data_IF_077439714393
#
_entry.id   IF_077439714393
#
_cell.length_a   1.000
_cell.length_b   1.000
_cell.length_c   1.000
_cell.angle_alpha   90.00
_cell.angle_beta   90.00
_cell.angle_gamma   90.00
#
_symmetry.space_group_name_H-M   'P 1'
#
loop_
_entity.id
_entity.type
_entity.pdbx_description
1 polymer ?
#
# COMPACT_ATOMS: atom_id res chain seq x y z
N UNK A 1 25.92 7.64 18.68
CA UNK A 1 25.17 6.59 17.25
C UNK A 1 24.79 8.19 16.64
N UNK A 2 25.48 7.55 15.36
CA UNK A 2 25.43 8.30 13.98
C UNK A 2 23.95 8.56 13.37
N UNK A 3 23.89 8.92 12.42
CA UNK A 3 22.46 8.50 11.19
C UNK A 3 23.04 8.25 10.17
N UNK A 4 24.36 8.21 9.99
CA UNK A 4 24.87 7.15 9.67
C UNK A 4 24.97 5.71 8.66
N UNK A 5 25.00 5.07 9.42
CA UNK A 5 24.30 3.47 9.05
C UNK A 5 23.27 3.15 8.44
N UNK A 6 22.14 3.67 8.82
CA UNK A 6 20.94 4.03 8.79
C UNK A 6 20.97 4.22 6.98
N UNK A 7 21.10 5.99 7.11
CA UNK A 7 21.78 6.54 5.96
C UNK A 7 22.05 5.42 4.80
N UNK A 8 22.98 4.75 4.93
CA UNK A 8 23.89 4.07 3.91
C UNK A 8 22.74 2.40 3.84
N UNK A 9 22.44 2.25 4.71
CA UNK A 9 21.41 1.07 4.31
C UNK A 9 20.37 1.55 3.40
N UNK A 10 19.50 2.61 3.06
CA UNK A 10 18.43 3.32 3.11
C UNK A 10 18.77 3.25 1.11
N UNK A 11 20.29 4.08 1.14
CA UNK A 11 20.72 4.10 -0.13
C UNK A 11 21.37 2.84 -0.54
N UNK A 12 21.10 1.61 -0.39
CA UNK A 12 21.94 0.79 -1.11
C UNK A 12 20.45 -0.18 -0.91
N UNK A 13 19.10 0.00 -0.72
CA UNK A 13 17.86 -0.44 -0.89
C UNK A 13 17.85 -1.82 0.89
N UNK A 14 18.91 -2.08 1.62
CA UNK A 14 18.98 -2.70 2.66
C UNK A 14 18.59 -2.65 4.10
N UNK A 15 17.55 -1.62 3.88
CA UNK A 15 17.21 -0.93 5.04
C UNK A 15 16.18 -1.89 5.77
N UNK A 16 15.31 -2.17 5.57
CA UNK A 16 14.59 -3.51 6.01
C UNK A 16 15.34 -4.56 6.57
N UNK A 17 16.15 -5.12 5.63
CA UNK A 17 17.16 -6.40 6.45
C UNK A 17 17.64 -5.71 7.66
N UNK A 18 18.34 -4.83 7.38
CA UNK A 18 19.32 -4.30 9.03
C UNK A 18 18.33 -4.13 9.57
N UNK A 19 16.73 -3.45 9.79
CA UNK A 19 15.94 -3.36 10.51
C UNK A 19 15.31 -4.76 11.20
N UNK A 20 15.04 -5.78 10.75
CA UNK A 20 15.01 -7.85 11.14
C UNK A 20 16.27 -7.96 11.93
N UNK A 21 17.08 -7.75 11.33
CA UNK A 21 18.63 -8.00 11.86
C UNK A 21 18.72 -7.18 13.42
N UNK A 22 18.22 -5.66 13.52
CA UNK A 22 18.59 -5.12 14.72
C UNK A 22 17.46 -5.63 15.56
N UNK A 23 16.41 -5.83 15.22
CA UNK A 23 15.26 -6.23 16.01
C UNK A 23 15.61 -7.51 16.52
N UNK A 24 16.07 -9.10 15.92
CA UNK A 24 16.49 -10.17 15.85
C UNK A 24 17.45 -10.13 17.37
N UNK A 25 18.43 -9.12 17.13
CA UNK A 25 19.33 -8.71 18.15
C UNK A 25 19.07 -7.93 19.37
N UNK A 26 18.73 -7.15 19.43
CA UNK A 26 18.42 -5.99 20.69
C UNK A 26 16.73 -6.25 21.26
N UNK A 27 16.02 -6.96 20.36
CA UNK A 27 14.32 -6.91 20.80
C UNK A 27 13.30 -5.87 20.25
N UNK A 28 12.37 -5.74 20.76
CA UNK A 28 11.32 -4.92 20.21
C UNK A 28 11.26 -3.32 20.02
N UNK A 29 12.65 -2.64 20.46
CA UNK A 29 12.59 -1.47 20.07
C UNK A 29 13.90 -1.14 20.14
N UNK A 30 14.06 -0.21 19.22
CA UNK A 30 15.65 -0.21 18.48
C UNK A 30 15.88 1.38 18.19
N UNK A 31 17.23 1.91 18.30
CA UNK A 31 16.91 2.80 17.94
C UNK A 31 17.93 3.11 16.81
N UNK A 32 17.55 3.51 15.72
CA UNK A 32 18.12 3.60 14.36
C UNK A 32 18.79 4.27 13.80
N UNK A 33 18.62 5.65 14.39
CA UNK A 33 19.17 7.36 14.42
C UNK A 33 19.19 7.82 15.34
N UNK A 34 19.95 8.96 15.74
CA UNK A 34 20.46 9.95 16.71
C UNK A 34 18.36 10.37 17.74
N UNK A 35 17.61 10.32 16.67
CA UNK A 35 16.58 11.01 16.86
C UNK A 35 15.07 9.77 16.28
N UNK A 36 15.38 8.62 16.20
CA UNK A 36 14.53 7.90 15.03
C UNK A 36 14.73 6.52 16.15
N UNK A 37 13.25 6.17 16.27
CA UNK A 37 13.33 4.49 17.14
C UNK A 37 12.22 4.30 15.97
N UNK A 38 13.04 2.28 15.82
CA UNK A 38 12.35 1.52 15.19
C UNK A 38 11.03 0.44 16.16
N UNK A 39 9.95 0.11 16.48
CA UNK A 39 9.09 -0.24 16.59
C UNK A 39 8.66 -1.65 15.89
N UNK A 40 9.13 -3.32 16.89
CA UNK A 40 8.36 -4.00 16.54
C UNK A 40 7.72 -5.16 17.53
N UNK A 41 6.79 -4.38 18.16
CA UNK A 41 5.90 -4.64 19.30
C UNK A 41 4.14 -4.33 18.58
N UNK A 42 3.74 -5.50 18.47
CA UNK A 42 1.99 -5.18 18.74
C UNK A 42 1.53 -4.26 19.15
N UNK A 43 1.95 -4.17 20.42
CA UNK A 43 1.21 -2.66 21.46
C UNK A 43 1.32 -1.19 20.68
N UNK A 44 2.45 -1.38 19.73
CA UNK A 44 3.32 -0.01 19.19
C UNK A 44 1.80 0.43 18.12
N UNK A 45 1.30 -0.44 17.60
CA UNK A 45 -0.08 -0.24 16.27
C UNK A 45 -0.96 -0.05 17.07
N UNK A 46 -1.44 -0.19 18.65
CA UNK A 46 -2.29 0.70 18.99
C UNK A 46 -1.96 2.00 19.78
N UNK A 47 -0.74 1.86 20.19
CA UNK A 47 -0.44 3.55 20.80
C UNK A 47 -0.28 4.53 19.92
N UNK A 48 0.31 3.70 18.58
CA UNK A 48 0.69 4.62 17.30
C UNK A 48 -0.16 5.21 16.38
N UNK A 49 -1.39 4.05 15.97
CA UNK A 49 -2.18 4.73 15.22
C UNK A 49 -3.98 4.11 16.23
N UNK A 50 -3.47 3.83 16.98
CA UNK A 50 -5.22 3.56 18.12
C UNK A 50 -6.17 5.33 17.91
N UNK A 51 -6.82 5.24 18.07
CA UNK A 51 -7.99 6.16 18.58
C UNK A 51 -7.08 6.97 19.46
N UNK A 52 -7.30 8.63 18.92
CA UNK A 52 -6.99 9.09 20.34
C UNK A 52 -7.81 9.40 21.60
N UNK A 53 -6.88 9.28 22.38
CA UNK A 53 -7.41 9.10 23.65
C UNK A 53 -7.75 10.50 24.78
N UNK A 54 -9.03 10.84 25.06
CA UNK A 54 -8.89 11.83 25.70
C UNK A 54 -7.52 12.37 26.98
N UNK A 55 -6.88 13.34 26.65
CA UNK A 55 -5.73 13.54 27.82
C UNK A 55 -4.43 13.15 27.15
N UNK A 56 -4.42 12.36 26.03
CA UNK A 56 -3.15 11.77 25.75
C UNK A 56 -2.40 12.58 24.66
N UNK A 57 -1.13 12.63 24.41
CA UNK A 57 -0.72 13.72 23.17
C UNK A 57 -0.57 13.14 22.10
N UNK A 58 -0.95 13.83 20.99
CA UNK A 58 -1.65 13.35 19.36
C UNK A 58 -0.23 13.30 18.96
N UNK A 59 0.27 11.99 18.70
CA UNK A 59 1.06 11.76 17.75
C UNK A 59 1.30 11.71 16.54
N UNK A 60 1.52 12.31 15.41
CA UNK A 60 0.92 13.15 14.18
C UNK A 60 2.37 12.44 13.25
N UNK A 61 1.85 12.64 12.07
CA UNK A 61 2.63 12.14 10.96
C UNK A 61 4.23 12.95 10.82
N UNK A 62 5.15 12.33 10.20
CA UNK A 62 6.50 12.94 10.65
C UNK A 62 6.47 14.33 9.06
N UNK A 63 6.56 15.89 9.46
CA UNK A 63 6.40 16.64 8.69
C UNK A 63 7.21 16.69 7.27
N UNK A 64 8.62 16.66 7.81
CA UNK A 64 9.15 16.53 6.83
C UNK A 64 9.95 15.60 6.17
N UNK A 65 8.32 14.47 6.43
CA UNK A 65 8.89 12.79 5.24
C UNK A 65 8.59 12.96 3.86
N UNK A 66 6.90 13.92 4.29
CA UNK A 66 6.20 14.15 2.83
C UNK A 66 7.44 15.11 2.03
N UNK A 67 7.37 15.34 0.45
CA UNK A 67 7.71 16.10 -0.17
C UNK A 67 6.67 17.05 -0.63
N UNK A 68 7.05 18.27 -0.13
CA UNK A 68 6.57 20.21 -0.50
C UNK A 68 5.31 19.22 -1.53
N UNK A 69 4.20 19.66 -1.32
CA UNK A 69 3.47 19.25 -2.73
C UNK A 69 3.70 20.47 -3.75
N UNK A 70 3.56 20.31 -4.75
CA UNK A 70 3.69 21.37 -6.55
C UNK A 70 2.75 22.40 -6.56
N UNK A 71 1.64 21.95 -6.25
CA UNK A 71 0.77 23.46 -5.93
C UNK A 71 0.62 23.73 -4.20
N UNK A 72 1.12 23.63 -3.51
CA UNK A 72 1.09 23.76 -1.79
C UNK A 72 0.14 23.21 -0.99
N UNK A 73 -0.96 22.56 -1.85
CA UNK A 73 -2.24 21.30 -1.76
C UNK A 73 -1.84 20.36 -0.83
N UNK A 74 -2.14 19.84 0.31
CA UNK A 74 -1.76 19.17 0.75
C UNK A 74 -2.83 17.51 0.32
N UNK A 75 -2.24 16.20 0.05
CA UNK A 75 -2.97 15.45 -0.35
C UNK A 75 -3.11 14.35 0.63
N UNK A 76 -4.33 13.46 0.82
CA UNK A 76 -4.78 12.51 1.54
C UNK A 76 -3.56 12.07 2.45
N UNK A 77 -2.33 11.47 1.88
CA UNK A 77 -1.49 10.76 2.76
C UNK A 77 -0.89 11.63 3.08
N UNK A 78 -0.71 13.40 3.30
CA UNK A 78 -0.09 14.64 3.84
C UNK A 78 -0.48 15.40 4.38
N UNK A 79 -1.96 15.48 4.43
CA UNK A 79 -2.69 16.28 5.33
C UNK A 79 -3.25 16.45 6.79
N UNK A 80 -3.32 17.05 7.62
CA UNK A 80 -3.22 17.38 9.09
C UNK A 80 -4.92 16.68 9.31
N UNK A 81 -4.83 16.05 10.51
CA UNK A 81 -5.87 15.31 10.84
C UNK A 81 -7.06 15.55 10.36
N UNK A 82 -7.71 17.02 10.66
CA UNK A 82 -9.18 17.20 10.06
C UNK A 82 -9.52 16.95 8.91
N UNK A 83 -8.77 17.64 7.86
CA UNK A 83 -8.24 17.48 6.24
C UNK A 83 -8.56 16.44 5.81
N UNK A 84 -7.40 15.36 6.54
CA UNK A 84 -7.23 14.49 6.13
C UNK A 84 -8.79 12.85 6.56
N UNK A 85 -9.42 13.67 7.56
CA UNK A 85 -10.93 13.04 7.89
C UNK A 85 -12.03 13.34 7.09
N UNK A 86 -11.54 14.63 6.55
CA UNK A 86 -12.63 15.13 5.63
C UNK A 86 -12.32 14.23 4.21
N UNK A 87 -11.57 14.34 3.58
CA UNK A 87 -10.83 13.90 2.59
C UNK A 87 -11.08 12.12 2.38
N UNK A 88 -10.78 11.71 3.65
CA UNK A 88 -11.15 10.10 4.36
C UNK A 88 -12.78 9.93 3.29
N UNK A 89 -13.15 10.41 4.64
CA UNK A 89 -14.87 10.56 4.34
C UNK A 89 -15.54 10.55 3.00
N UNK A 90 -14.96 11.55 2.08
CA UNK A 90 -15.15 12.10 0.60
C UNK A 90 -14.82 10.70 0.01
N UNK A 91 -13.49 10.27 -0.29
CA UNK A 91 -13.06 9.04 -1.17
C UNK A 91 -13.65 7.97 -0.44
N UNK A 92 -13.96 7.81 0.87
CA UNK A 92 -14.72 6.22 1.21
C UNK A 92 -15.97 5.79 0.49
N UNK A 93 -16.54 6.72 -0.14
CA UNK A 93 -17.67 6.61 -0.87
C UNK A 93 -17.20 5.75 -2.19
N UNK A 94 -16.47 6.58 -2.79
CA UNK A 94 -15.80 6.37 -4.33
C UNK A 94 -15.20 4.93 -4.13
N UNK A 95 -14.29 4.12 -2.91
CA UNK A 95 -14.02 2.93 -2.71
C UNK A 95 -15.28 1.72 -1.48
N UNK A 96 -16.52 2.12 -1.71
CA UNK A 96 -17.55 1.66 -1.09
C UNK A 96 -17.39 0.31 -1.62
N UNK A 97 -18.19 -0.93 -1.44
CA UNK A 97 -18.34 -2.04 -1.41
C UNK A 97 -19.54 -1.59 -2.82
N UNK A 98 -20.53 -0.87 -2.65
CA UNK A 98 -21.50 -0.94 -3.89
C UNK A 98 -20.74 -0.14 -5.04
N UNK A 99 -19.97 1.14 -4.82
CA UNK A 99 -18.90 1.73 -5.88
C UNK A 99 -18.25 0.32 -6.45
N UNK A 100 -17.02 -0.25 -6.23
CA UNK A 100 -16.65 -1.36 -6.52
C UNK A 100 -17.54 -2.66 -7.30
N UNK A 101 -18.49 -2.97 -6.53
CA UNK A 101 -19.46 -3.94 -7.59
C UNK A 101 -19.90 -2.59 -8.85
N UNK A 102 -19.78 -1.24 -8.73
CA UNK A 102 -20.29 -0.88 -10.20
C UNK A 102 -19.41 -0.52 -10.94
N UNK A 103 -17.85 -0.62 -10.63
CA UNK A 103 -16.89 -0.45 -11.43
C UNK A 103 -16.61 -2.21 -11.79
N UNK A 104 -16.93 -3.33 -11.30
CA UNK A 104 -16.97 -4.52 -11.53
C UNK A 104 -16.15 -5.03 -13.31
N UNK A 105 -17.46 -5.03 -14.09
CA UNK A 105 -16.63 -4.48 -15.59
C UNK A 105 -15.85 -4.32 -16.16
N UNK A 106 -15.60 -3.39 -15.26
CA UNK A 106 -14.20 -2.23 -15.95
C UNK A 106 -13.15 -3.73 -15.05
N UNK A 107 -12.89 -3.84 -14.13
CA UNK A 107 -11.43 -4.58 -13.82
C UNK A 107 -11.95 -5.85 -14.48
N UNK A 108 -13.08 -6.45 -14.76
CA UNK A 108 -12.68 -7.98 -15.74
C UNK A 108 -12.48 -7.68 -17.02
N UNK A 109 -12.94 -6.35 -17.58
CA UNK A 109 -12.24 -5.72 -19.01
C UNK A 109 -10.99 -6.23 -19.08
N UNK A 110 -10.01 -5.72 -17.86
CA UNK A 110 -8.53 -5.39 -18.38
C UNK A 110 -7.74 -6.87 -17.74
N UNK A 111 -8.66 -7.45 -16.93
CA UNK A 111 -8.28 -8.97 -16.45
C UNK A 111 -8.25 -10.01 -17.48
N UNK A 112 -9.22 -9.74 -18.39
CA UNK A 112 -9.45 -10.68 -19.44
C UNK A 112 -8.66 -10.22 -20.66
N UNK A 113 -8.28 -8.64 -20.90
CA UNK A 113 -7.37 -8.33 -21.61
C UNK A 113 -5.89 -8.57 -21.16
N UNK A 114 -5.26 -8.76 -20.10
CA UNK A 114 -4.01 -9.02 -19.23
C UNK A 114 -3.85 -11.01 -19.82
N UNK A 115 -4.90 -11.56 -19.88
CA UNK A 115 -4.69 -13.14 -19.82
C UNK A 115 -4.94 -13.47 -21.55
N UNK A 116 -5.56 -12.74 -22.57
CA UNK A 116 -5.51 -12.53 -23.95
C UNK A 116 -3.90 -12.08 -24.34
N UNK A 117 -3.23 -11.16 -23.77
CA UNK A 117 -1.65 -11.10 -23.96
C UNK A 117 -0.85 -12.34 -23.40
N UNK A 118 -1.04 -12.34 -22.38
CA UNK A 118 -0.71 -13.66 -21.97
C UNK A 118 -0.60 -14.74 -22.64
N UNK A 119 -2.01 -15.34 -23.03
CA UNK A 119 -1.68 -16.50 -23.79
C UNK A 119 -0.99 -16.27 -25.11
N UNK A 120 -1.31 -15.06 -26.28
CA UNK A 120 -0.72 -14.91 -27.19
C UNK A 120 0.85 -14.64 -26.98
N UNK A 121 1.39 -14.54 -26.00
CA UNK A 121 2.56 -14.35 -25.64
C UNK A 121 3.39 -15.87 -25.37
N UNK A 122 2.49 -16.89 -24.94
CA UNK A 122 2.70 -17.90 -24.52
C UNK A 122 2.13 -19.12 -25.53
N UNK A 123 1.89 -18.55 -27.08
CA UNK A 123 2.09 -19.32 -27.76
C UNK A 123 3.85 -19.46 -28.56
N UNK A 124 4.40 -19.02 -28.09
CA UNK A 124 6.26 -18.93 -28.11
C UNK A 124 6.47 -19.38 -27.44
N UNK A 125 7.40 -20.81 -27.11
CA UNK A 125 7.53 -21.32 -26.03
C UNK A 125 8.78 -20.80 -25.45
N UNK A 126 9.71 -20.56 -25.87
CA UNK A 126 11.15 -19.87 -25.51
C UNK A 126 10.77 -18.03 -25.10
N UNK A 127 9.43 -17.82 -25.66
CA UNK A 127 9.88 -15.90 -24.92
C UNK A 127 8.97 -16.57 -23.47
N UNK A 128 10.29 -15.39 -22.69
CA UNK A 128 10.72 -14.67 -21.21
C UNK A 128 9.81 -13.73 -20.85
N UNK A 129 8.48 -14.03 -20.47
CA UNK A 129 7.53 -12.81 -20.45
C UNK A 129 8.18 -12.16 -18.81
N UNK A 130 8.25 -10.33 -18.49
CA UNK A 130 8.25 -9.81 -17.70
C UNK A 130 6.77 -9.68 -16.81
N UNK A 131 6.49 -10.63 -16.21
CA UNK A 131 4.75 -10.17 -15.65
C UNK A 131 5.22 -9.26 -14.75
N UNK A 132 6.11 -8.14 -14.43
CA UNK A 132 6.15 -7.60 -12.96
C UNK A 132 5.64 -5.95 -14.49
N UNK A 133 6.32 -6.14 -15.54
CA UNK A 133 5.73 -5.10 -16.66
C UNK A 133 4.21 -5.22 -16.72
N UNK A 134 3.81 -6.52 -17.07
CA UNK A 134 2.74 -6.55 -17.12
C UNK A 134 1.63 -6.36 -15.85
N UNK A 135 1.91 -6.71 -15.27
CA UNK A 135 0.94 -6.33 -13.66
C UNK A 135 1.06 -4.64 -14.08
N UNK A 136 2.27 -4.24 -14.02
CA UNK A 136 2.18 -2.47 -13.53
C UNK A 136 1.45 -1.85 -14.99
N UNK A 137 1.37 -2.19 -16.25
CA UNK A 137 0.61 -1.91 -17.28
C UNK A 137 -0.61 -1.94 -17.10
N UNK A 138 -1.28 -3.66 -16.61
CA UNK A 138 -2.40 -3.17 -15.99
C UNK A 138 -3.05 -2.34 -15.06
N UNK A 139 -2.72 -2.47 -14.00
CA UNK A 139 -3.12 -1.70 -13.16
C UNK A 139 -2.97 -0.13 -13.52
N UNK A 140 -2.02 0.43 -13.51
CA UNK A 140 -1.79 1.40 -14.34
C UNK A 140 -2.86 2.05 -15.18
N UNK A 141 -3.32 1.08 -16.44
CA UNK A 141 -4.42 1.22 -16.98
C UNK A 141 -6.09 1.30 -16.00
N UNK A 142 -6.23 0.01 -15.26
CA UNK A 142 -6.95 0.74 -14.31
C UNK A 142 -7.27 1.21 -13.81
N UNK A 143 -6.34 2.29 -13.15
CA UNK A 143 -6.32 3.49 -12.28
C UNK A 143 -6.69 4.72 -13.12
N UNK A 144 -6.03 4.17 -14.26
CA UNK A 144 -6.21 5.52 -14.97
C UNK A 144 -7.70 5.67 -15.98
N UNK A 145 -8.42 4.95 -16.26
CA UNK A 145 -10.01 4.27 -16.32
C UNK A 145 -10.64 4.61 -15.32
N UNK A 146 -10.23 4.21 -13.76
CA UNK A 146 -11.26 4.41 -12.63
C UNK A 146 -11.26 5.72 -11.97
N UNK A 147 -9.89 6.75 -12.34
CA UNK A 147 -9.32 7.81 -11.71
C UNK A 147 -10.23 9.06 -13.04
N UNK A 148 -9.61 8.67 -14.80
CA UNK A 148 -10.39 9.37 -15.14
C UNK A 148 -11.11 9.29 -16.83
N UNK A 149 -11.44 8.24 -16.29
CA UNK A 149 -12.45 7.46 -17.39
C UNK A 149 -11.67 7.60 -18.78
N UNK A 150 -10.47 7.20 -19.18
CA UNK A 150 -9.32 7.44 -20.00
C UNK A 150 -8.12 6.80 -19.86
N UNK A 151 -8.29 5.04 -20.54
CA UNK A 151 -7.10 4.59 -20.91
C UNK A 151 -5.45 5.30 -20.71
N UNK A 152 -4.95 4.33 -20.33
CA UNK A 152 -3.60 4.50 -21.10
C UNK A 152 -2.81 3.75 -22.12
N UNK A 153 -2.97 2.96 -22.19
CA UNK A 153 -3.09 1.80 -23.24
C UNK A 153 -2.04 0.91 -23.35
N UNK A 154 -1.63 1.28 -21.89
CA UNK A 154 -0.42 0.14 -21.64
C UNK A 154 -0.20 -1.45 -21.90
N UNK A 155 -1.34 -1.16 -21.82
CA UNK A 155 -1.37 -3.44 -21.20
C UNK A 155 -1.54 -4.33 -23.02
N UNK A 156 -1.95 -2.91 -23.63
CA UNK A 156 -2.51 -3.28 -25.34
C UNK A 156 -1.35 -3.04 -26.25
N UNK A 157 -0.81 -1.98 -25.66
CA UNK A 157 0.25 -1.87 -25.93
C UNK A 157 2.00 -2.39 -25.96
N UNK A 158 1.99 -2.87 -24.68
CA UNK A 158 2.74 -3.66 -23.95
C UNK A 158 3.88 -2.96 -23.31
N UNK A 159 3.46 -1.68 -23.34
CA UNK A 159 4.99 -0.41 -23.14
C UNK A 159 4.27 0.42 -22.62
N UNK A 160 5.41 0.76 -21.60
CA UNK A 160 5.34 2.18 -20.73
C UNK A 160 5.43 3.20 -22.04
N UNK A 161 4.26 4.56 -21.42
CA UNK A 161 4.29 6.12 -22.01
C UNK A 161 5.69 6.50 -20.83
N UNK A 162 6.59 7.36 -21.07
CA UNK A 162 7.16 8.31 -20.91
C UNK A 162 7.18 8.90 -19.24
N UNK A 163 5.75 8.98 -19.23
CA UNK A 163 5.23 9.58 -18.27
C UNK A 163 5.18 8.41 -16.76
N UNK A 164 5.12 7.87 -17.38
CA UNK A 164 4.70 6.35 -15.94
C UNK A 164 6.11 5.82 -15.78
N UNK A 165 6.57 5.96 -16.84
CA UNK A 165 8.53 5.65 -16.24
C UNK A 165 8.96 6.78 -16.01
N UNK A 166 8.75 7.48 -15.83
CA UNK A 166 9.35 9.07 -15.12
C UNK A 166 8.27 8.67 -13.16
N UNK A 167 7.22 8.50 -13.25
CA UNK A 167 6.89 8.05 -12.16
C UNK A 167 8.25 7.11 -11.06
N UNK A 168 8.18 6.09 -11.48
CA UNK A 168 8.95 5.18 -10.85
C UNK A 168 10.42 5.69 -10.63
N UNK A 169 11.49 6.76 -11.53
CA UNK A 169 12.03 7.50 -11.37
C UNK A 169 12.00 8.08 -10.35
N UNK A 170 10.26 8.93 -10.42
CA UNK A 170 10.85 9.82 -9.62
C UNK A 170 10.61 9.09 -7.77
N UNK A 171 9.56 8.02 -7.62
CA UNK A 171 10.30 7.39 -6.52
C UNK A 171 11.55 6.83 -5.78
N UNK A 172 12.30 6.40 -7.09
CA UNK A 172 13.56 5.88 -6.65
C UNK A 172 14.46 7.45 -5.95
N UNK A 173 13.85 8.08 -7.11
CA UNK A 173 15.49 9.82 -6.38
C UNK A 173 14.76 10.38 -5.53
N UNK A 174 13.17 10.69 -5.28
CA UNK A 174 12.43 10.57 -4.01
C UNK A 174 13.45 9.83 -2.58
N UNK A 175 13.48 9.06 -2.60
CA UNK A 175 14.21 8.39 -1.52
C UNK A 175 15.70 8.55 -1.21
N UNK A 176 16.44 9.09 -2.38
CA UNK A 176 17.56 9.55 -2.06
C UNK A 176 17.43 10.91 -1.99
N UNK A 177 16.57 11.35 -2.36
CA UNK A 177 16.22 12.74 -1.55
C UNK A 177 16.16 13.20 -0.41
N UNK A 178 15.13 11.98 -0.03
CA UNK A 178 14.58 12.23 1.39
C UNK A 178 16.23 12.09 2.08
N UNK A 179 16.94 11.22 1.84
CA UNK A 179 18.56 11.41 2.57
C UNK A 179 19.42 12.21 2.58
N UNK A 180 19.05 12.99 1.81
CA UNK A 180 19.98 14.33 1.79
C UNK A 180 19.39 15.15 2.32
N UNK A 181 18.61 15.32 2.44
CA UNK A 181 17.86 16.31 3.88
C UNK A 181 18.46 16.49 4.75
N UNK A 182 18.78 14.78 5.63
CA UNK A 182 19.69 14.92 6.64
C UNK A 182 20.99 15.54 7.04
N UNK A 183 21.61 16.18 5.66
CA UNK A 183 22.21 17.47 5.51
C UNK A 183 22.17 18.14 4.57
N UNK A 184 21.23 19.47 5.06
CA UNK A 184 20.74 20.13 4.11
C UNK A 184 22.10 20.93 3.48
N UNK A 185 23.15 21.44 3.85
CA UNK A 185 24.08 21.64 2.97
C UNK A 185 24.40 21.12 1.71
N UNK A 186 24.28 19.84 1.89
CA UNK A 186 24.74 19.29 0.72
C UNK A 186 23.53 19.22 -0.72
N UNK A 187 22.45 19.73 0.19
CA UNK A 187 20.92 19.76 -1.17
C UNK A 187 20.92 20.40 -2.27
N UNK A 188 21.98 21.78 -2.18
CA UNK A 188 21.88 23.03 -3.35
C UNK A 188 22.99 21.90 -4.37
N UNK A 189 24.09 21.18 -3.75
CA UNK A 189 24.78 20.50 -4.47
C UNK A 189 24.50 19.33 -5.55
N UNK A 190 23.55 18.94 -4.58
CA UNK A 190 23.07 17.70 -4.95
C UNK A 190 21.46 17.88 -6.08
N UNK A 191 21.06 19.51 -6.22
CA UNK A 191 20.21 19.81 -6.98
C UNK A 191 20.99 20.40 -8.32
N UNK A 192 21.63 20.64 -8.12
CA UNK A 192 23.10 20.79 -9.16
C UNK A 192 23.54 19.95 -10.35
N UNK A 193 24.18 18.88 -9.23
CA UNK A 193 24.67 17.65 -10.27
C UNK A 193 23.45 16.89 -10.81
N UNK A 194 22.45 16.65 -10.10
CA UNK A 194 21.28 16.28 -10.81
C UNK A 194 20.38 16.94 -12.38
N UNK A 195 20.63 17.61 -12.27
CA UNK A 195 19.97 19.23 -13.43
C UNK A 195 18.85 19.32 -12.48
N UNK A 196 18.47 19.01 -11.53
CA UNK A 196 16.73 18.91 -10.66
C UNK A 196 16.03 18.57 -11.37
N UNK A 197 16.42 17.19 -11.82
CA UNK A 197 15.70 16.31 -12.62
C UNK A 197 14.20 15.59 -11.86
N UNK A 198 14.75 15.33 -10.53
CA UNK A 198 13.68 14.97 -9.67
C UNK A 198 12.36 16.16 -9.39
N UNK A 199 12.84 17.47 -9.44
CA UNK A 199 11.60 18.44 -9.23
C UNK A 199 11.51 18.87 -10.50
N UNK A 200 11.57 18.33 -11.91
CA UNK A 200 11.32 18.35 -13.18
C UNK A 200 10.56 17.37 -13.35
N UNK A 201 10.58 16.22 -12.85
CA UNK A 201 10.04 14.62 -13.24
C UNK A 201 8.49 14.94 -11.97
N UNK A 202 8.38 15.86 -11.03
CA UNK A 202 7.18 15.84 -10.14
C UNK A 202 6.64 16.62 -10.66
N UNK A 203 6.80 18.40 -11.43
CA UNK A 203 6.10 18.85 -12.42
C UNK A 203 5.63 18.42 -13.19
N UNK A 204 6.14 17.65 -14.29
CA UNK A 204 5.72 16.80 -15.10
C UNK A 204 4.45 16.00 -14.82
N UNK A 205 4.83 15.17 -13.75
CA UNK A 205 3.80 14.23 -12.78
C UNK A 205 2.31 15.18 -12.62
N UNK A 206 2.24 16.15 -11.85
CA UNK A 206 1.12 17.06 -11.31
C UNK A 206 0.71 17.66 -12.62
N UNK A 207 1.37 18.29 -13.91
CA UNK A 207 1.11 18.46 -14.45
C UNK A 207 -0.37 17.63 -15.62
N UNK A 208 0.58 16.57 -15.91
CA UNK A 208 -0.31 15.39 -16.69
C UNK A 208 -1.50 14.91 -15.71
N UNK A 209 -0.97 14.66 -14.78
CA UNK A 209 -2.38 14.28 -14.06
C UNK A 209 -3.41 15.55 -13.61
N UNK A 210 -3.48 16.98 -13.74
CA UNK A 210 -4.28 18.19 -13.48
C UNK A 210 -4.54 18.26 -14.62
N UNK A 211 -4.02 18.24 -15.97
CA UNK A 211 -5.04 18.16 -17.59
C UNK A 211 -5.65 17.21 -17.69
N UNK A 212 -5.43 15.53 -17.05
CA UNK A 212 -6.18 14.82 -16.95
C UNK A 212 -7.82 15.01 -15.87
N UNK A 213 -7.72 15.39 -14.73
CA UNK A 213 -8.87 16.06 -14.45
C UNK A 213 -9.56 17.30 -14.97
N UNK A 214 -8.96 17.79 -15.68
CA UNK A 214 -9.45 19.14 -16.35
C UNK A 214 -10.22 18.54 -17.23
N UNK A 215 -9.69 17.70 -18.30
CA UNK A 215 -10.75 17.16 -19.03
C UNK A 215 -11.32 16.10 -18.95
N UNK A 216 -11.45 15.39 -17.88
CA UNK A 216 -12.36 14.70 -17.11
C UNK A 216 -13.50 15.29 -16.80
N UNK A 217 -13.18 16.17 -15.83
CA UNK A 217 -14.45 17.17 -15.24
C UNK A 217 -15.21 18.25 -16.84
N UNK A 218 -14.34 18.42 -17.65
CA UNK A 218 -14.63 18.95 -19.14
C UNK A 218 -15.84 18.04 -19.93
N UNK A 219 -15.38 17.09 -19.59
CA UNK A 219 -16.48 15.87 -20.64
C UNK A 219 -17.31 15.52 -20.07
N UNK A 220 -17.69 15.91 -18.27
CA UNK A 220 -18.87 15.15 -17.73
C UNK A 220 -18.62 13.45 -17.71
N UNK A 221 -19.55 12.79 -17.00
CA UNK A 221 -19.49 11.17 -16.88
C UNK A 221 -21.37 11.16 -16.31
N UNK A 222 -21.59 10.10 -16.76
CA UNK A 222 -22.80 9.36 -15.94
C UNK A 222 -22.38 8.20 -15.09
N UNK A 223 -20.49 7.63 -15.94
CA UNK A 223 -20.37 6.11 -15.01
C UNK A 223 -20.09 6.88 -13.72
N UNK A 224 -19.95 5.56 -12.73
CA UNK A 224 -19.61 5.68 -11.32
C UNK A 224 -18.36 5.59 -11.03
N UNK A 225 -17.45 6.67 -11.42
CA UNK A 225 -16.11 6.88 -11.20
C UNK A 225 -15.34 7.67 -10.10
N UNK A 226 -14.51 7.52 -9.58
CA UNK A 226 -14.21 8.51 -8.48
C UNK A 226 -14.71 9.91 -8.13
N UNK A 227 -14.89 10.75 -9.21
CA UNK A 227 -15.30 12.13 -9.64
C UNK A 227 -16.77 12.21 -9.36
N UNK A 228 -17.36 11.71 -9.69
CA UNK A 228 -18.50 11.52 -9.69
C UNK A 228 -19.34 10.69 -8.29
N UNK A 229 -18.65 9.95 -7.64
CA UNK A 229 -18.88 9.89 -6.21
C UNK A 229 -18.62 10.74 -5.57
N UNK A 230 -17.26 11.38 -5.68
CA UNK A 230 -16.66 12.77 -4.90
C UNK A 230 -17.84 13.94 -5.31
N UNK A 231 -18.04 14.65 -6.18
CA UNK A 231 -18.61 15.38 -6.64
C UNK A 231 -19.97 15.92 -5.81
N UNK A 232 -20.73 14.58 -5.82
CA UNK A 232 -21.75 14.31 -5.25
C UNK A 232 -22.08 15.10 -3.64
N UNK A 233 -20.73 15.50 -2.96
CA UNK A 233 -20.74 15.83 -1.40
C UNK A 233 -21.82 17.12 -1.48
N UNK A 234 -21.77 17.38 -0.25
CA UNK A 234 -22.35 19.11 -0.15
C UNK A 234 -21.81 19.85 0.17
N UNK A 235 -22.32 20.87 -0.44
CA UNK A 235 -21.62 22.31 -0.72
C UNK A 235 -20.67 22.61 0.69
N UNK A 236 -19.27 23.02 0.56
CA UNK A 236 -18.66 23.43 1.81
C UNK A 236 -17.91 22.08 2.36
N UNK A 237 -18.35 21.07 1.99
CA UNK A 237 -18.11 19.93 2.50
C UNK A 237 -16.90 18.94 1.74
N UNK A 238 -17.23 19.66 -0.13
CA UNK A 238 -15.92 18.51 -1.26
C UNK A 238 -14.64 19.09 -1.08
N UNK A 239 -14.30 18.32 -2.47
CA UNK A 239 -12.80 18.53 -2.81
C UNK A 239 -12.61 19.95 -3.37
N UNK A 240 -11.78 20.55 -3.49
CA UNK A 240 -11.29 21.14 -3.83
C UNK A 240 -11.04 20.89 -5.28
N UNK A 241 -11.18 21.85 -6.34
CA UNK A 241 -10.11 21.36 -7.24
C UNK A 241 -8.40 20.60 -7.79
N UNK A 242 -7.95 21.75 -6.89
CA UNK A 242 -6.53 21.89 -6.64
C UNK A 242 -6.01 20.82 -5.83
N UNK A 243 -7.37 20.49 -4.98
CA UNK A 243 -7.26 19.24 -3.85
C UNK A 243 -7.57 17.96 -5.26
N UNK A 244 -8.07 17.81 -5.76
CA UNK A 244 -8.36 16.41 -7.23
C UNK A 244 -7.15 16.81 -7.54
N UNK A 245 -6.32 17.58 -8.12
CA UNK A 245 -5.17 17.66 -8.84
C UNK A 245 -4.16 17.32 -8.11
N UNK A 246 -3.93 17.24 -6.77
CA UNK A 246 -3.35 16.79 -5.63
C UNK A 246 -3.28 15.59 -5.15
N UNK A 247 -4.30 14.74 -5.25
CA UNK A 247 -4.99 13.69 -4.84
C UNK A 247 -4.51 12.83 -6.02
N UNK A 248 -5.01 13.37 -7.22
CA UNK A 248 -4.97 12.26 -8.62
C UNK A 248 -3.53 11.71 -8.50
N UNK A 249 -2.48 12.23 -8.29
CA UNK A 249 -0.99 12.37 -8.13
C UNK A 249 -0.93 10.81 -7.06
N UNK A 250 -1.12 11.28 -5.72
CA UNK A 250 -1.03 10.28 -5.30
C UNK A 250 -2.10 8.71 -5.92
N UNK A 251 -3.10 8.61 -6.24
CA UNK A 251 -3.98 7.33 -6.61
C UNK A 251 -3.35 6.97 -7.52
N UNK A 252 -2.56 7.36 -8.93
CA UNK A 252 -1.70 6.78 -9.69
C UNK A 252 -0.69 5.96 -9.49
N UNK A 253 0.42 6.74 -7.88
CA UNK A 253 1.12 6.02 -7.55
C UNK A 253 0.93 4.85 -6.89
N UNK A 254 0.12 5.21 -5.43
CA UNK A 254 -0.40 4.40 -4.32
C UNK A 254 -1.06 3.34 -4.80
N UNK A 255 -2.08 3.43 -5.96
CA UNK A 255 -2.91 2.04 -6.19
C UNK A 255 -2.63 1.55 -7.42
N UNK A 256 -1.95 1.71 -8.35
CA UNK A 256 -0.80 1.06 -8.97
C UNK A 256 0.16 0.28 -9.06
N UNK A 257 1.42 0.21 -8.38
CA UNK A 257 2.93 0.19 -8.25
C UNK A 257 2.53 -0.86 -7.39
N UNK A 258 1.92 -0.68 -6.01
CA UNK A 258 1.98 -1.39 -4.74
C UNK A 258 0.65 -2.61 -5.23
N UNK A 259 -0.07 -2.78 -6.09
CA UNK A 259 -0.92 -3.81 -6.67
C UNK A 259 0.03 -4.60 -7.35
N UNK A 260 0.99 -3.95 -8.13
CA UNK A 260 1.66 -4.66 -9.06
C UNK A 260 2.97 -5.27 -8.02
N UNK A 261 3.03 -4.85 -7.54
CA UNK A 261 4.16 -5.67 -6.44
C UNK A 261 3.73 -6.66 -5.55
N UNK A 262 2.42 -6.40 -5.36
CA UNK A 262 1.88 -7.54 -4.34
C UNK A 262 1.67 -8.73 -5.83
N UNK A 263 0.75 -8.69 -6.49
CA UNK A 263 0.99 -9.46 -7.81
C UNK A 263 2.14 -10.34 -8.12
N UNK A 264 3.00 -10.05 -8.29
CA UNK A 264 4.48 -9.78 -8.70
C UNK A 264 4.82 -11.07 -7.58
N UNK A 265 4.72 -10.67 -6.34
CA UNK A 265 5.28 -11.17 -4.97
C UNK A 265 4.56 -12.43 -4.78
N UNK A 266 3.00 -12.26 -5.07
CA UNK A 266 2.74 -13.78 -5.25
C UNK A 266 2.62 -14.96 -6.07
N UNK A 267 2.95 -14.20 -7.78
CA UNK A 267 3.01 -14.97 -8.40
C UNK A 267 4.05 -15.59 -8.32
N UNK A 268 5.76 -14.82 -8.12
CA UNK A 268 6.69 -15.43 -8.03
C UNK A 268 6.79 -16.75 -6.45
N UNK A 269 6.21 -16.36 -5.39
CA UNK A 269 6.31 -17.91 -4.65
C UNK A 269 5.30 -18.76 -5.29
N UNK A 270 3.87 -18.64 -5.27
CA UNK A 270 3.32 -19.67 -6.49
C UNK A 270 3.99 -20.52 -7.14
N UNK A 271 5.02 -19.89 -8.11
CA UNK A 271 5.91 -20.48 -9.18
C UNK A 271 7.10 -21.38 -8.39
N UNK A 272 7.66 -20.90 -7.83
CA UNK A 272 8.68 -21.61 -6.46
C UNK A 272 7.68 -22.76 -5.71
N UNK A 273 6.73 -22.73 -5.60
CA UNK A 273 6.10 -23.72 -4.51
C UNK A 273 4.71 -24.20 -5.16
N UNK A 274 4.63 -25.14 -6.01
CA UNK A 274 4.18 -26.09 -7.27
C UNK A 274 3.02 -26.47 -6.57
N UNK A 275 3.29 -26.96 -5.15
CA UNK A 275 2.13 -27.80 -4.63
C UNK A 275 0.98 -26.59 -4.01
N UNK A 276 1.27 -25.33 -4.08
CA UNK A 276 0.23 -24.63 -3.35
C UNK A 276 0.03 -23.95 -4.77
N UNK A 277 0.88 -23.83 -5.64
CA UNK A 277 -0.24 -23.42 -7.29
C UNK A 277 -1.06 -24.14 -7.49
N UNK A 278 -0.78 -25.38 -7.64
CA UNK A 278 -1.94 -26.71 -7.37
C UNK A 278 -2.93 -26.72 -6.85
N UNK A 279 -3.02 -26.39 -5.51
CA UNK A 279 -4.29 -26.35 -4.64
C UNK A 279 -4.57 -24.89 -4.75
N UNK A 280 -4.54 -24.30 -5.46
CA UNK A 280 -4.82 -22.46 -5.82
C UNK A 280 -5.66 -23.28 -6.81
N UNK A 281 -4.81 -23.47 -8.05
CA UNK A 281 -5.56 -23.84 -9.17
C UNK A 281 -6.96 -24.87 -9.27
N UNK A 282 -6.60 -25.43 -8.15
CA UNK A 282 -7.69 -26.37 -8.33
C UNK A 282 -9.11 -25.68 -6.90
N UNK A 283 -8.84 -24.93 -6.50
CA UNK A 283 -10.02 -24.06 -5.40
C UNK A 283 -10.71 -23.48 -6.76
N UNK A 284 -9.66 -22.55 -7.71
CA UNK A 284 -10.10 -21.59 -8.62
C UNK A 284 -11.16 -22.04 -9.76
N UNK A 285 -10.75 -23.30 -10.22
CA UNK A 285 -10.81 -24.35 -11.37
C UNK A 285 -12.31 -25.05 -10.51
N UNK A 286 -12.59 -25.03 -9.84
CA UNK A 286 -13.56 -26.19 -9.10
C UNK A 286 -14.47 -25.56 -8.28
N UNK A 287 -14.04 -23.76 -8.39
CA UNK A 287 -14.78 -22.68 -7.76
C UNK A 287 -16.79 -22.22 -9.12
N UNK A 288 -15.94 -22.12 -10.33
CA UNK A 288 -16.45 -21.76 -11.43
C UNK A 288 -16.69 -22.77 -12.33
N UNK A 289 -17.76 -22.64 -13.21
CA UNK A 289 -18.24 -23.39 -14.37
C UNK A 289 -17.38 -22.88 -15.75
N UNK A 290 -17.33 -21.41 -15.41
CA UNK A 290 -16.91 -20.56 -16.80
C UNK A 290 -16.34 -19.59 -16.46
N UNK A 291 -15.29 -18.52 -17.23
CA UNK A 291 -14.86 -17.64 -17.12
C UNK A 291 -16.06 -16.17 -16.52
N UNK A 292 -17.11 -16.36 -17.04
CA UNK A 292 -18.22 -15.13 -17.03
C UNK A 292 -18.57 -15.06 -15.93
N UNK A 293 -18.19 -16.68 -14.85
CA UNK A 293 -18.89 -16.86 -13.75
C UNK A 293 -18.23 -16.00 -12.91
N UNK A 294 -17.04 -15.88 -12.81
CA UNK A 294 -16.25 -14.62 -11.97
C UNK A 294 -16.55 -13.68 -11.89
N UNK A 295 -17.17 -13.88 -10.20
CA UNK A 295 -17.28 -12.13 -10.08
C UNK A 295 -16.84 -11.87 -8.46
N UNK A 296 -16.69 -11.19 -8.10
CA UNK A 296 -16.00 -9.85 -6.56
C UNK A 296 -16.92 -10.80 -5.95
N UNK A 297 -17.84 -10.84 -5.48
CA UNK A 297 -18.76 -11.34 -4.60
C UNK A 297 -18.33 -12.85 -4.44
N UNK A 298 -18.30 -14.01 -5.58
CA UNK A 298 -17.65 -15.20 -5.71
C UNK A 298 -16.34 -15.16 -4.94
N UNK A 299 -15.83 -14.61 -5.94
CA UNK A 299 -14.14 -14.74 -5.23
C UNK A 299 -14.05 -14.40 -3.86
N UNK A 300 -14.34 -13.52 -3.51
CA UNK A 300 -14.58 -13.62 -1.99
C UNK A 300 -14.47 -14.24 -0.98
N UNK A 301 -15.59 -15.75 -1.51
CA UNK A 301 -15.47 -16.68 -1.20
C UNK A 301 -14.66 -17.88 -1.20
N UNK A 302 -13.83 -17.61 -1.79
CA UNK A 302 -12.66 -18.36 -2.04
C UNK A 302 -11.79 -18.17 -0.91
N UNK A 303 -11.43 -19.33 -0.27
CA UNK A 303 -10.63 -18.97 1.08
C UNK A 303 -9.30 -18.92 1.00
N UNK A 304 -9.07 -19.98 0.21
CA UNK A 304 -7.21 -20.56 -0.29
C UNK A 304 -6.96 -19.45 -1.54
N UNK A 305 -7.57 -19.09 -2.09
CA UNK A 305 -7.23 -17.55 -2.41
C UNK A 305 -6.81 -16.68 -1.80
N UNK A 306 -7.96 -16.17 -1.10
CA UNK A 306 -7.82 -15.13 -0.08
C UNK A 306 -6.38 -15.00 1.21
N UNK A 307 -6.29 -16.31 1.73
CA UNK A 307 -5.15 -16.54 2.32
C UNK A 307 -3.37 -16.67 1.87
N UNK A 308 -3.68 -17.06 0.12
CA UNK A 308 -2.79 -16.89 -0.74
C UNK A 308 -1.92 -15.34 -1.01
N UNK A 309 -3.12 -14.46 -1.00
CA UNK A 309 -3.35 -12.66 -0.66
C UNK A 309 -2.48 -12.18 0.16
N UNK A 310 -3.29 -12.53 1.54
CA UNK A 310 -2.63 -12.36 2.65
C UNK A 310 -1.38 -12.88 2.68
N UNK A 311 -0.84 -13.96 2.93
CA UNK A 311 0.17 -14.34 2.87
C UNK A 311 1.65 -13.54 1.58
N UNK A 312 0.74 -13.52 0.61
CA UNK A 312 1.78 -12.24 -0.44
C UNK A 312 2.08 -10.88 0.26
N UNK A 313 0.96 -10.63 0.83
CA UNK A 313 0.93 -8.97 1.75
C UNK A 313 2.19 -9.59 3.11
N UNK A 314 2.06 -10.78 3.54
CA UNK A 314 2.73 -10.50 4.73
C UNK A 314 4.89 -11.00 4.51
N UNK A 315 4.80 -11.73 3.76
CA UNK A 315 6.33 -12.09 2.87
C UNK A 315 6.59 -11.21 1.79
N UNK A 316 5.67 -10.47 1.40
CA UNK A 316 6.18 -9.70 -0.05
C UNK A 316 5.31 -8.31 0.28
N UNK A 317 5.78 -7.56 1.57
CA UNK A 317 4.89 -6.22 1.34
C UNK A 317 5.24 -5.34 0.46
N UNK A 318 4.60 -4.17 -0.80
CA UNK A 318 4.72 -3.73 -1.48
C UNK A 318 5.45 -2.38 -0.75
N UNK A 319 4.96 -2.00 0.51
CA UNK A 319 5.87 -0.77 1.19
C UNK A 319 6.69 -1.74 2.61
N UNK A 320 7.39 -2.42 2.51
CA UNK A 320 8.48 -2.95 3.56
C UNK A 320 8.97 -2.17 4.86
N UNK A 321 8.49 -0.52 4.64
CA UNK A 321 9.22 0.53 5.91
C UNK A 321 7.91 0.70 6.64
N UNK A 322 8.17 1.27 7.85
CA UNK A 322 6.80 2.45 8.40
C UNK A 322 6.91 3.96 8.32
N UNK A 323 5.52 4.13 7.96
CA UNK A 323 5.64 5.67 8.13
C UNK A 323 6.47 6.33 9.26
N UNK A 324 6.95 7.43 8.89
CA UNK A 324 7.29 8.01 10.41
C UNK A 324 6.75 8.83 11.12
N UNK A 325 6.27 8.69 12.27
CA UNK A 325 5.65 9.26 13.42
C UNK A 325 6.41 10.14 14.03
N UNK A 326 6.01 11.79 14.74
CA UNK A 326 6.95 12.16 15.21
C UNK A 326 6.44 12.83 17.24
N UNK A 327 7.09 12.16 17.51
CA UNK A 327 6.49 12.24 19.04
C UNK A 327 6.42 13.78 19.43
N UNK A 328 4.67 14.50 19.97
CA UNK A 328 4.78 15.56 20.57
C UNK A 328 5.67 16.13 21.49
N UNK A 329 5.77 17.68 21.05
CA UNK A 329 6.57 17.94 22.08
C UNK A 329 6.61 17.54 23.79
N UNK A 330 5.29 17.46 23.87
CA UNK A 330 5.10 17.11 25.77
C UNK A 330 5.89 15.57 25.62
N UNK A 331 5.96 14.70 24.89
CA UNK A 331 6.61 13.28 25.25
C UNK A 331 5.27 12.58 24.90
N UNK A 332 5.36 11.25 24.74
CA UNK A 332 4.61 10.09 24.91
C UNK A 332 5.31 8.63 25.66
N UNK A 333 4.09 7.92 25.74
CA UNK A 333 4.33 6.39 26.36
C UNK A 333 3.76 5.74 25.47
N UNK A 334 4.44 5.21 24.91
CA UNK A 334 4.65 3.91 23.85
C UNK A 334 5.55 2.31 24.49
N UNK A 335 4.43 1.76 24.44
CA UNK A 335 4.93 -0.18 24.87
C UNK A 335 5.21 0.12 26.06
N UNK A 336 4.80 0.99 27.03
CA UNK A 336 5.00 1.13 28.07
C UNK A 336 6.01 2.05 28.52
N UNK A 337 7.07 2.76 27.45
CA UNK A 337 8.04 3.40 27.82
C UNK A 337 7.79 4.88 27.49
N UNK A 338 8.44 5.68 28.48
CA UNK A 338 7.86 7.21 28.13
C UNK A 338 9.40 7.16 26.94
N UNK A 339 9.11 8.49 25.95
CA UNK A 339 9.67 8.81 24.95
C UNK A 339 9.64 10.45 24.52
N UNK A 340 10.51 11.04 24.60
CA UNK A 340 10.63 12.54 24.38
C UNK A 340 10.28 13.15 23.76
N UNK A 341 9.83 14.08 23.13
CA UNK A 341 9.02 15.30 22.22
C UNK A 341 10.66 15.25 21.30
N UNK A 342 9.92 14.97 20.23
CA UNK A 342 11.06 15.51 18.90
C UNK A 342 11.77 14.26 18.56
N UNK A 343 11.21 13.11 19.24
CA UNK A 343 12.08 11.36 18.55
C UNK A 343 10.94 11.48 17.72
N UNK A 344 11.43 10.94 15.93
CA UNK A 344 10.86 10.33 15.43
C UNK A 344 10.97 8.85 15.37
N UNK A 345 9.47 8.11 14.70
CA UNK A 345 9.64 6.06 14.91
C UNK A 345 9.08 5.99 13.96
N UNK A 346 8.99 4.66 13.81
CA UNK A 346 8.33 3.99 12.65
C UNK A 346 8.03 2.91 12.95
N UNK A 347 6.90 1.87 12.67
CA UNK A 347 6.49 0.74 13.06
C UNK A 347 7.02 0.09 12.05
N UNK A 348 7.38 -1.19 12.14
CA UNK A 348 8.43 -1.69 11.26
C UNK A 348 7.74 -3.16 10.70
N UNK A 349 7.01 -2.61 9.42
CA UNK A 349 6.18 -3.33 8.56
C UNK A 349 6.12 -4.82 8.62
N UNK A 350 6.82 -5.60 8.78
CA UNK A 350 7.45 -7.08 9.21
C UNK A 350 7.69 -7.24 10.51
N UNK A 351 6.75 -6.79 11.30
CA UNK A 351 5.69 -7.38 12.58
C UNK A 351 5.46 -8.75 12.48
N UNK A 352 5.08 -8.89 10.68
CA UNK A 352 4.10 -10.05 10.74
C UNK A 352 5.19 -11.32 10.47
N UNK A 353 6.12 -11.09 10.09
CA UNK A 353 6.94 -11.60 9.44
C UNK A 353 8.33 -12.26 10.61
N UNK A 354 7.95 -12.44 11.40
CA UNK A 354 9.07 -13.21 12.50
C UNK A 354 9.86 -13.97 11.66
N UNK A 355 11.26 -13.49 11.63
CA UNK A 355 12.35 -13.67 10.81
C UNK A 355 12.75 -15.91 10.68
N UNK A 356 12.07 -16.05 11.78
CA UNK A 356 11.88 -17.74 12.28
C UNK A 356 10.96 -18.49 11.60
N UNK A 357 9.91 -17.81 11.77
CA UNK A 357 8.22 -18.01 11.38
C UNK A 357 8.55 -18.18 9.55
N UNK A 358 9.44 -17.10 8.77
CA UNK A 358 8.98 -17.57 7.63
C UNK A 358 9.63 -18.62 6.85
N UNK A 359 10.35 -19.74 7.21
CA UNK A 359 10.90 -21.23 7.17
C UNK A 359 10.20 -21.89 7.56
N UNK A 360 9.27 -21.39 8.94
CA UNK A 360 8.51 -22.36 9.03
C UNK A 360 7.26 -22.70 8.41
N UNK A 361 6.04 -21.56 7.88
CA UNK A 361 4.86 -21.66 7.47
C UNK A 361 5.10 -21.81 6.00
N UNK A 362 5.53 -21.85 4.83
CA UNK A 362 5.43 -22.91 3.71
C UNK A 362 5.82 -24.17 4.15
N UNK A 363 6.40 -24.68 4.93
CA UNK A 363 6.93 -26.11 5.19
C UNK A 363 5.47 -26.35 5.83
N UNK A 364 4.58 -25.74 6.75
CA UNK A 364 3.79 -25.73 7.34
C UNK A 364 2.28 -25.39 6.89
N UNK A 365 2.41 -25.00 5.96
CA UNK A 365 1.02 -24.90 4.85
C UNK A 365 1.02 -26.24 3.85
N UNK A 366 1.98 -26.89 3.54
CA UNK A 366 2.70 -28.11 2.77
C UNK A 366 2.26 -29.27 3.91
N UNK A 367 2.59 -29.13 4.96
CA UNK A 367 2.91 -30.87 5.82
C UNK A 367 1.81 -31.06 6.90
N UNK A 368 0.75 -29.94 7.10
CA UNK A 368 -0.08 -29.46 8.35
C UNK A 368 -1.31 -29.03 7.53
N UNK A 369 -1.59 -30.18 7.09
CA UNK A 369 -3.65 -29.76 6.41
C UNK A 369 -4.02 -29.11 8.01
N UNK A 370 -3.75 -28.05 7.51
CA UNK A 370 -5.06 -27.24 8.57
C UNK A 370 -6.35 -27.80 8.95
N UNK A 371 -6.95 -28.68 9.86
CA UNK A 371 -8.23 -28.93 10.25
C UNK A 371 -8.58 -27.86 10.66
N UNK A 372 -9.25 -27.43 9.80
CA UNK A 372 -10.93 -26.25 10.53
C UNK A 372 -11.40 -27.35 10.99
N UNK A 373 -11.15 -27.12 12.17
CA UNK A 373 -12.27 -27.05 13.83
C UNK A 373 -12.54 -26.38 14.15
N UNK A 374 -14.36 -25.70 14.56
CA UNK A 374 -14.85 -25.04 14.72
C UNK A 374 -14.54 -24.29 15.46
N UNK A 375 -15.36 -22.82 15.70
CA UNK A 375 -15.15 -21.66 17.25
C UNK A 375 -14.72 -23.18 18.72
N UNK A 376 -13.62 -22.38 19.24
CA UNK A 376 -13.19 -22.63 20.66
C UNK A 376 -12.36 -23.60 21.09
N UNK A 377 -11.49 -23.03 21.95
CA UNK A 377 -10.53 -23.61 22.97
C UNK A 377 -8.93 -24.06 21.96
N UNK A 378 -7.92 -23.48 22.30
CA UNK A 378 -7.12 -23.72 22.47
C UNK A 378 -6.29 -24.52 23.56
N UNK A 379 -5.53 -25.77 23.23
CA UNK A 379 -4.90 -26.11 24.44
C UNK A 379 -3.74 -25.67 24.54
N UNK A 380 -3.54 -25.37 26.06
CA UNK A 380 -2.15 -24.64 26.37
C UNK A 380 -0.75 -25.56 26.18
N UNK A 381 0.01 -24.35 25.34
CA UNK A 381 1.08 -23.82 25.09
C UNK A 381 1.48 -22.56 24.96
N UNK A 382 2.65 -21.74 25.66
CA UNK A 382 2.32 -20.52 24.99
C UNK A 382 3.13 -20.38 24.44
N UNK A 383 2.30 -19.59 23.03
CA UNK A 383 3.27 -19.03 21.89
C UNK A 383 2.41 -17.66 22.06
N UNK A 384 2.90 -16.55 21.82
CA UNK A 384 2.17 -15.61 21.43
C UNK A 384 1.02 -15.17 20.39
N UNK A 385 -0.18 -15.05 21.32
CA UNK A 385 -0.86 -15.19 20.08
C UNK A 385 -1.39 -13.62 19.17
N UNK A 386 -0.38 -13.29 17.55
CA UNK A 386 -0.38 -12.44 16.90
C UNK A 386 -2.04 -12.24 16.47
N UNK A 387 -2.83 -11.62 17.14
CA UNK A 387 -3.95 -10.89 16.67
C UNK A 387 -4.25 -10.90 14.93
N UNK A 388 -5.27 -11.47 14.41
CA UNK A 388 -5.78 -11.81 13.25
C UNK A 388 -5.88 -9.77 12.41
N UNK A 389 -6.23 -8.51 13.60
CA UNK A 389 -5.85 -7.43 13.62
C UNK A 389 -4.58 -7.28 12.49
N UNK A 390 -3.51 -7.66 12.86
CA UNK A 390 -1.94 -7.30 12.68
C UNK A 390 -1.73 -7.39 10.95
N UNK A 391 -2.52 -8.26 10.45
CA UNK A 391 -2.56 -8.63 9.03
C UNK A 391 -2.94 -7.65 7.52
N UNK A 392 -3.19 -6.51 8.34
CA UNK A 392 -3.82 -5.35 7.63
C UNK A 392 -2.60 -4.76 7.22
N UNK A 393 -1.87 -4.72 6.03
CA UNK A 393 -1.15 -3.69 5.62
C UNK A 393 -1.68 -2.38 4.70
N UNK A 394 -2.95 -2.42 4.82
CA UNK A 394 -4.06 -1.56 4.35
C UNK A 394 -3.91 -0.54 5.32
N UNK A 395 -3.34 0.78 5.58
CA UNK A 395 -3.30 2.05 6.44
C UNK A 395 -5.17 2.78 5.81
N UNK A 396 -5.47 2.19 5.01
CA UNK A 396 -6.91 2.81 4.50
C UNK A 396 -8.05 2.04 4.45
N UNK A 397 -8.00 0.32 5.34
CA UNK A 397 -9.41 -0.07 6.02
C UNK A 397 -10.28 0.68 6.80
N UNK A 398 -11.37 0.68 6.27
CA UNK A 398 -12.43 1.34 7.40
C UNK A 398 -12.84 0.29 8.51
N UNK A 399 -12.89 0.72 9.37
CA UNK A 399 -13.46 -0.02 10.87
C UNK A 399 -14.08 1.18 11.84
N UNK A 400 -14.45 1.36 11.49
CA UNK A 400 -15.56 2.28 12.47
C UNK A 400 -16.91 1.81 12.44
N UNK A 401 -17.45 0.86 13.69
CA UNK A 401 -18.69 0.66 13.38
C UNK A 401 -19.08 -0.04 14.71
N UNK A 402 -18.50 0.09 16.24
CA UNK A 402 -18.62 -0.89 17.33
C UNK A 402 -19.54 0.53 18.36
N UNK A 403 -20.78 0.52 18.15
CA UNK A 403 -21.93 0.78 19.27
C UNK A 403 -23.19 0.62 18.63
N UNK A 404 -23.77 -0.56 18.65
CA UNK A 404 -24.88 -1.24 19.59
C UNK A 404 -24.94 -2.27 19.49
N UNK A 405 -25.42 -2.98 20.33
CA UNK A 405 -25.57 -4.26 20.69
C UNK A 405 -26.58 -4.64 19.93
N UNK A 406 -26.89 -5.14 19.14
CA UNK A 406 -28.26 -6.46 18.62
C UNK A 406 -27.67 -7.83 18.14
N UNK A 407 -27.40 -8.90 18.87
CA UNK A 407 -27.51 -9.98 18.53
C UNK A 407 -28.41 -10.03 16.80
N UNK A 408 -27.74 -10.51 16.04
CA UNK A 408 -28.44 -11.50 14.77
C UNK A 408 -27.48 -12.37 14.01
N UNK A 409 -27.83 -14.01 13.89
CA UNK A 409 -27.34 -14.48 12.97
C UNK A 409 -27.28 -14.35 11.56
N UNK A 410 -26.29 -14.60 10.60
CA UNK A 410 -25.74 -14.84 9.52
C UNK A 410 -24.68 -14.95 8.97
#
# INVERSE_FOLDING_TARGET
MTQIPMVSHIWRGTYADMLCRLHSQYGPVVRVSPHELSFNDPRAWKDIHGHQKAGKPNITKHPDWFVPAINDVHTIISANDADHARMRRIFSHAFSDKALRLQEPLFAKYAELLVAKLKDLAQQPTHKVDLVSMYNYTTFDIMSDLTFGEPLHLLSNAAYIPWVQNIFQSIRSGSKIGIIRYWPGLMGLAKKLTGNTFQRNRVIHFDYSARRVDRRLARGSQEPDIWNLVLQAPEGRGLSVEEMYANTTVFMIAGTETTATLLSGVTWYLLRHPDVLTKLVAEIRGGFVSDAEISMEKLQRLRYFRVCLEEGLRMYPPVPIGLPCLVPASGAEICGRWVPGGVSFSLFSLLQSDCSVVCMCMECCADKGFAITDNSILPTTRHVSIPHKLCSTNILHPRALARRGLAFRK
#
